data_IF_377871670009
#
_entry.id   IF_377871670009
#
_cell.length_a   1.000
_cell.length_b   1.000
_cell.length_c   1.000
_cell.angle_alpha   90.00
_cell.angle_beta   90.00
_cell.angle_gamma   90.00
#
_symmetry.space_group_name_H-M   'P 1'
#
loop_
_entity.id
_entity.type
_entity.pdbx_description
1 polymer ?
#
# COMPACT_ATOMS: atom_id res chain seq x y z
N UNK A 1 -14.21 19.73 -0.87
CA UNK A 1 -14.46 19.00 -1.54
C UNK A 1 -14.89 17.86 -0.92
N UNK A 2 -15.94 17.02 -0.83
CA UNK A 2 -16.14 15.67 0.22
C UNK A 2 -15.44 14.57 -0.47
N UNK A 3 -14.51 14.33 0.16
CA UNK A 3 -14.19 12.60 0.18
C UNK A 3 -14.98 12.16 1.04
N UNK A 4 -15.54 10.57 0.66
CA UNK A 4 -16.02 10.08 1.08
C UNK A 4 -15.09 8.63 1.23
N UNK A 5 -14.83 8.33 2.52
CA UNK A 5 -14.00 6.86 2.71
C UNK A 5 -14.86 5.85 2.62
N UNK A 6 -14.60 5.06 1.63
CA UNK A 6 -15.70 3.98 1.59
C UNK A 6 -15.35 2.91 2.44
N UNK A 7 -13.98 2.31 2.09
CA UNK A 7 -13.03 1.90 3.00
C UNK A 7 -12.20 1.56 3.64
N UNK A 8 -12.13 1.53 5.05
CA UNK A 8 -10.79 1.82 6.40
C UNK A 8 -11.10 0.18 6.71
N UNK A 9 -9.88 -0.29 6.61
CA UNK A 9 -9.68 -1.83 7.35
C UNK A 9 -8.49 -2.48 7.81
N UNK A 10 -8.44 -2.82 8.57
CA UNK A 10 -6.73 -3.15 9.38
C UNK A 10 -6.97 -4.60 9.21
N UNK A 11 -6.68 -5.42 8.51
CA UNK A 11 -6.59 -7.03 8.42
C UNK A 11 -4.98 -7.36 9.42
N UNK A 12 -5.64 -8.04 10.24
CA UNK A 12 -4.30 -9.08 11.13
C UNK A 12 -4.15 -9.99 10.80
N UNK A 13 -2.85 -10.40 9.63
CA UNK A 13 -1.69 -11.76 9.26
C UNK A 13 -1.17 -12.29 10.26
N UNK A 14 -0.49 -11.68 11.52
CA UNK A 14 0.23 -12.26 12.75
C UNK A 14 -0.03 -11.05 13.43
N UNK A 15 0.89 -12.12 14.90
CA UNK A 15 0.44 -11.03 16.43
C UNK A 15 1.05 -9.59 15.51
N UNK A 16 2.50 -9.75 14.60
CA UNK A 16 2.99 -8.68 14.51
C UNK A 16 3.17 -8.51 13.22
N UNK A 17 2.01 -8.50 12.64
CA UNK A 17 1.83 -8.24 10.78
C UNK A 17 0.60 -8.10 10.74
N UNK A 18 0.52 -6.63 10.20
CA UNK A 18 -0.93 -6.10 9.37
C UNK A 18 -0.95 -5.65 8.21
N UNK A 19 -2.05 -5.40 7.52
CA UNK A 19 -2.18 -5.17 6.23
C UNK A 19 -3.35 -3.45 6.54
N UNK A 20 -3.10 -2.44 6.28
CA UNK A 20 -4.33 -1.20 6.86
C UNK A 20 -4.65 -1.45 4.88
N UNK A 21 -5.91 -0.92 4.93
CA UNK A 21 -6.34 -0.95 3.68
C UNK A 21 -7.34 0.27 3.89
N UNK A 22 -7.40 1.45 2.57
CA UNK A 22 -7.74 2.89 2.78
C UNK A 22 -8.42 2.78 1.30
N UNK A 23 -9.29 2.39 1.09
CA UNK A 23 -10.41 3.17 -0.37
C UNK A 23 -11.59 4.45 -0.05
N UNK A 24 -11.15 5.50 -0.78
CA UNK A 24 -11.80 6.70 -0.99
C UNK A 24 -12.54 6.78 -2.04
N UNK A 25 -13.53 7.33 -2.40
CA UNK A 25 -13.87 7.87 -3.40
C UNK A 25 -13.72 9.23 -3.56
N UNK A 26 -12.97 9.47 -4.61
CA UNK A 26 -12.47 11.21 -5.19
C UNK A 26 -13.50 11.51 -6.54
N UNK A 27 -13.43 12.53 -6.23
CA UNK A 27 -13.84 13.15 -7.85
C UNK A 27 -13.05 12.78 -9.06
N UNK A 28 -13.95 12.27 -10.18
CA UNK A 28 -13.12 11.82 -10.95
C UNK A 28 -12.00 12.91 -11.76
N UNK A 29 -10.96 12.15 -12.17
CA UNK A 29 -9.72 13.43 -12.56
C UNK A 29 -8.99 12.97 -13.49
N UNK A 30 -8.31 13.44 -14.69
CA UNK A 30 -7.28 13.38 -15.39
C UNK A 30 -6.06 12.13 -14.68
N UNK A 31 -5.36 12.09 -13.38
CA UNK A 31 -4.90 11.67 -12.36
C UNK A 31 -5.55 10.46 -12.10
N UNK A 32 -6.71 10.48 -11.52
CA UNK A 32 -7.44 9.26 -11.53
C UNK A 32 -8.65 8.90 -11.54
N UNK A 33 -8.94 8.61 -12.79
CA UNK A 33 -9.57 8.52 -14.00
C UNK A 33 -11.03 7.90 -13.60
N UNK A 34 -10.72 6.74 -12.72
CA UNK A 34 -11.74 5.97 -12.31
C UNK A 34 -12.28 6.70 -10.58
N UNK A 35 -11.98 7.92 -10.24
CA UNK A 35 -12.84 8.52 -8.82
C UNK A 35 -12.52 7.66 -7.81
N UNK A 36 -10.91 6.60 -7.72
CA UNK A 36 -11.03 5.53 -7.13
C UNK A 36 -9.37 5.80 -6.43
N UNK A 37 -9.18 6.75 -5.10
CA UNK A 37 -8.39 6.56 -4.25
C UNK A 37 -7.84 4.78 -3.18
N UNK A 38 -6.90 4.59 -3.32
CA UNK A 38 -6.46 3.57 -2.78
C UNK A 38 -5.39 3.57 -2.31
N UNK A 39 -5.24 2.88 -0.70
CA UNK A 39 -3.95 2.87 0.31
C UNK A 39 -3.79 1.29 0.48
N UNK A 40 -2.71 0.92 0.03
CA UNK A 40 -2.84 -0.52 0.97
C UNK A 40 -1.42 -0.05 1.74
N UNK A 41 -1.21 -0.64 3.12
CA UNK A 41 0.28 -0.60 3.83
C UNK A 41 0.38 -1.55 5.25
N UNK A 42 1.39 -2.69 4.50
CA UNK A 42 1.72 -4.10 5.35
C UNK A 42 2.52 -3.37 6.24
N UNK A 43 2.43 -3.71 7.10
CA UNK A 43 3.10 -2.93 8.36
C UNK A 43 3.44 -4.49 9.06
N UNK A 44 4.61 -4.38 9.65
CA UNK A 44 5.79 -5.62 10.88
C UNK A 44 5.31 -4.20 11.64
N UNK A 45 5.35 -5.31 12.82
CA UNK A 45 5.86 -4.49 14.46
C UNK A 45 7.14 -5.09 14.70
N UNK A 46 8.32 -4.28 14.97
CA UNK A 46 9.45 -4.04 15.06
C UNK A 46 10.10 -4.57 16.36
N UNK A 47 11.08 -5.78 16.78
CA UNK A 47 11.06 -5.96 18.36
C UNK A 47 11.93 -4.87 18.76
N UNK A 48 12.11 -4.10 18.67
CA UNK A 48 13.19 -2.61 19.22
C UNK A 48 12.01 -1.42 19.36
N UNK A 49 11.18 -1.51 18.51
CA UNK A 49 10.26 -0.01 18.43
C UNK A 49 8.97 -0.59 17.52
N UNK A 50 8.26 0.41 17.75
CA UNK A 50 6.59 -0.07 17.12
C UNK A 50 6.26 -0.26 15.86
N UNK A 51 5.24 -0.37 15.32
CA UNK A 51 4.90 -0.84 13.78
C UNK A 51 5.62 0.11 12.69
N UNK A 52 6.08 -0.68 11.70
CA UNK A 52 6.83 -0.13 10.85
C UNK A 52 6.26 -0.45 9.78
N UNK A 53 6.07 0.39 8.26
CA UNK A 53 5.64 0.24 7.39
C UNK A 53 6.57 -0.15 6.25
N UNK A 54 6.33 -1.46 5.37
CA UNK A 54 7.45 -2.56 4.72
C UNK A 54 7.48 -2.54 3.35
N UNK A 55 5.65 -2.34 3.22
CA UNK A 55 5.08 -2.49 2.12
C UNK A 55 3.80 -1.20 1.71
N UNK A 56 4.00 -0.61 0.87
CA UNK A 56 3.30 0.29 0.57
C UNK A 56 2.79 0.81 -0.77
N UNK A 57 1.73 0.70 -1.05
CA UNK A 57 0.73 0.57 -2.53
C UNK A 57 -0.26 1.87 -2.34
N UNK A 58 -0.05 2.64 -3.49
CA UNK A 58 -0.66 3.69 -3.04
C UNK A 58 -1.12 4.07 -5.12
N UNK A 59 -2.03 4.07 -5.13
CA UNK A 59 -2.86 4.91 -6.41
C UNK A 59 -2.27 6.17 -7.17
N UNK A 60 -2.63 7.33 -5.83
CA UNK A 60 -2.50 8.41 -6.02
C UNK A 60 -1.35 9.25 -5.24
N UNK A 61 -0.20 9.40 -5.80
CA UNK A 61 0.72 10.40 -4.94
C UNK A 61 0.77 11.72 -6.39
N UNK A 62 0.52 13.01 -5.80
CA UNK A 62 0.72 13.78 -6.26
C UNK A 62 2.30 13.98 -6.29
N UNK A 63 3.33 13.61 -6.91
CA UNK A 63 5.14 13.70 -6.99
C UNK A 63 5.04 15.17 -7.35
N UNK A 64 5.11 16.41 -6.79
CA UNK A 64 5.32 17.36 -7.34
C UNK A 64 6.34 17.66 -8.85
N UNK A 65 5.99 18.18 -9.70
CA UNK A 65 6.73 17.52 -11.18
C UNK A 65 6.40 16.58 -12.01
N UNK A 66 5.71 15.44 -11.64
CA UNK A 66 5.66 14.40 -12.37
C UNK A 66 4.63 14.13 -12.99
N UNK A 67 4.09 14.07 -14.34
CA UNK A 67 3.22 14.69 -15.06
C UNK A 67 2.50 12.95 -15.37
N UNK A 68 3.11 11.71 -15.28
CA UNK A 68 2.95 10.82 -15.16
C UNK A 68 1.89 9.71 -14.11
N UNK A 69 0.95 8.60 -14.93
CA UNK A 69 0.46 7.86 -13.59
C UNK A 69 1.48 6.99 -13.12
N UNK A 70 1.72 7.79 -11.78
CA UNK A 70 2.64 7.04 -10.70
C UNK A 70 2.16 6.10 -9.86
N UNK A 71 2.04 4.93 -10.51
CA UNK A 71 1.44 3.66 -9.63
C UNK A 71 3.67 3.95 -8.75
N UNK A 72 3.87 4.12 -8.04
CA UNK A 72 4.85 4.28 -7.36
C UNK A 72 4.60 3.76 -5.69
N UNK A 73 4.85 2.37 -5.90
CA UNK A 73 4.82 1.41 -4.79
C UNK A 73 6.11 1.15 -4.14
N UNK A 74 5.90 1.01 -2.91
CA UNK A 74 6.88 0.86 -1.59
C UNK A 74 7.67 -0.55 -1.61
N UNK A 75 8.48 -1.03 -1.68
CA UNK A 75 8.82 -2.04 -0.68
C UNK A 75 10.28 -1.79 0.01
N UNK A 76 10.57 -1.76 1.43
CA UNK A 76 11.60 -1.06 2.08
C UNK A 76 11.90 -0.16 1.10
N UNK A 77 11.07 1.25 1.29
CA UNK A 77 11.74 2.20 0.53
C UNK A 77 12.31 2.34 -1.03
N UNK A 78 12.43 1.30 -1.58
CA UNK A 78 12.27 1.10 -2.23
C UNK A 78 11.23 1.17 -3.90
N UNK A 79 11.38 2.00 -4.71
CA UNK A 79 10.32 1.69 -5.60
C UNK A 79 9.88 0.49 -6.29
N UNK A 80 8.95 0.04 -6.26
CA UNK A 80 8.46 -0.78 -7.06
C UNK A 80 6.90 -0.54 -7.53
N UNK A 81 7.04 -0.64 -9.26
CA UNK A 81 5.88 -0.57 -10.04
C UNK A 81 4.35 -1.69 -9.95
N UNK A 82 3.47 -1.65 -10.33
CA UNK A 82 2.33 -2.44 -10.32
C UNK A 82 1.53 -1.55 -11.24
N UNK A 83 1.03 -1.76 -12.16
CA UNK A 83 -0.50 -1.75 -13.01
C UNK A 83 -1.66 -1.76 -12.21
N UNK A 84 -2.18 -0.76 -12.50
CA UNK A 84 -3.72 -0.98 -11.33
C UNK A 84 -4.86 -2.04 -12.36
N UNK A 85 -5.05 -2.79 -12.26
CA UNK A 85 -5.70 -3.85 -12.99
C UNK A 85 -7.16 -4.09 -11.97
N UNK A 86 -7.16 -4.07 -11.04
CA UNK A 86 -8.52 -4.49 -9.59
C UNK A 86 -7.75 -4.30 -8.48
N UNK A 87 -9.04 -4.19 -7.32
CA UNK A 87 -8.39 -4.02 -6.12
C UNK A 87 -8.50 -5.36 -5.61
N UNK A 88 -8.74 -6.16 -6.24
CA UNK A 88 -8.68 -7.98 -5.34
C UNK A 88 -7.54 -7.86 -6.54
N UNK A 89 -6.99 -7.90 -7.43
CA UNK A 89 -5.58 -8.43 -7.38
C UNK A 89 -4.60 -7.52 -6.88
N UNK A 90 -4.60 -6.16 -6.83
CA UNK A 90 -3.41 -5.52 -6.28
C UNK A 90 -3.65 -5.84 -4.37
N UNK A 91 -4.29 -6.43 -3.97
CA UNK A 91 -4.66 -7.45 -2.74
C UNK A 91 -3.84 -8.50 -2.51
N UNK A 92 -4.12 -9.31 -4.01
CA UNK A 92 -3.63 -10.66 -4.42
C UNK A 92 -1.60 -10.36 -3.97
N UNK A 93 -1.38 -9.76 -4.73
CA UNK A 93 -0.09 -9.16 -5.42
C UNK A 93 0.65 -8.70 -3.96
N UNK A 94 -0.13 -7.56 -3.58
CA UNK A 94 0.83 -7.34 -1.99
C UNK A 94 1.10 -9.00 -1.35
N UNK A 95 0.12 -10.32 -0.79
CA UNK A 95 0.19 -11.02 -0.61
C UNK A 95 1.22 -12.01 -1.07
N UNK A 96 1.20 -11.92 -2.35
CA UNK A 96 2.70 -12.48 -3.11
C UNK A 96 4.08 -11.72 -2.50
N UNK A 97 4.25 -10.31 -2.56
CA UNK A 97 5.42 -9.86 -2.17
C UNK A 97 5.29 -10.22 -1.16
N UNK A 98 4.99 -10.06 0.05
CA UNK A 98 4.98 -10.30 1.32
C UNK A 98 5.81 -11.87 1.57
N UNK A 99 5.41 -12.76 0.74
CA UNK A 99 5.38 -14.27 0.35
C UNK A 99 6.83 -14.41 -0.05
N UNK A 100 7.06 -13.79 -1.11
CA UNK A 100 8.44 -13.84 -1.89
C UNK A 100 9.10 -13.40 -1.01
N UNK A 101 9.23 -12.44 -0.42
CA UNK A 101 10.00 -11.24 0.48
C UNK A 101 9.81 -11.76 2.22
N UNK A 102 9.38 -13.23 2.51
CA UNK A 102 9.52 -13.29 3.74
C UNK A 102 10.71 -13.15 4.07
N UNK A 103 11.59 -13.90 3.65
CA UNK A 103 13.02 -14.08 4.84
C UNK A 103 13.71 -12.64 5.26
N UNK A 104 13.52 -11.50 4.06
CA UNK A 104 13.66 -10.40 4.80
C UNK A 104 13.03 -9.19 5.23
N UNK A 105 11.91 -9.68 5.44
CA UNK A 105 10.47 -9.57 6.69
C UNK A 105 11.27 -10.03 7.64
N UNK A 106 11.51 -10.98 8.12
CA UNK A 106 12.00 -11.68 9.45
C UNK A 106 13.07 -10.89 9.72
N UNK A 107 14.28 -10.61 9.11
CA UNK A 107 14.88 -9.77 9.37
C UNK A 107 14.88 -8.29 9.82
N UNK A 108 14.16 -7.59 9.03
CA UNK A 108 13.26 -6.40 9.52
C UNK A 108 12.59 -6.24 11.17
N UNK A 109 11.94 -7.50 11.39
CA UNK A 109 11.52 -7.35 12.54
C UNK A 109 12.28 -7.75 13.40
N UNK A 110 13.54 -8.33 13.16
CA UNK A 110 14.43 -8.45 14.51
C UNK A 110 15.68 -7.04 14.73
N UNK A 111 14.99 -6.02 13.91
CA UNK A 111 15.97 -4.68 14.50
C UNK A 111 15.06 -3.80 14.81
#
# INVERSE_FOLDING_TARGET
>A
MSSKTLVKETRVLAEDEIIDISITRVEEHLQIPHGIKYSFNYRVKLSSSGWRSVIRVDNAHVIKGHKQRDHKHLFDKQPIEFEFISLKQIYEEILNLIKLNRGLIDEIKRY
#
